data_IF_650397533426
#
_entry.id   IF_650397533426
#
_cell.length_a   1.000
_cell.length_b   1.000
_cell.length_c   1.000
_cell.angle_alpha   90.00
_cell.angle_beta   90.00
_cell.angle_gamma   90.00
#
_symmetry.space_group_name_H-M   'P 1'
#
loop_
_entity.id
_entity.type
_entity.pdbx_description
1 polymer ?
#
# COMPACT_ATOMS: atom_id res chain seq x y z
N UNK A 1 4.35 36.91 2.41
CA UNK A 1 3.42 36.33 3.36
C UNK A 1 4.08 34.79 4.06
N UNK A 2 3.45 34.97 4.88
CA UNK A 2 4.27 33.38 5.93
C UNK A 2 3.47 32.72 4.61
N UNK A 3 4.31 31.51 4.82
CA UNK A 3 3.76 30.04 4.20
C UNK A 3 3.52 29.16 5.35
N UNK A 4 2.36 28.61 5.13
CA UNK A 4 2.10 27.50 6.07
C UNK A 4 2.48 26.24 5.84
N UNK A 5 4.00 25.39 6.61
CA UNK A 5 4.56 24.11 5.83
C UNK A 5 3.15 23.57 6.24
N UNK A 6 3.08 22.51 4.79
CA UNK A 6 2.23 21.34 4.66
C UNK A 6 3.09 20.00 4.57
N UNK A 7 4.29 19.84 4.07
CA UNK A 7 4.24 18.73 4.30
C UNK A 7 6.37 18.61 4.62
N UNK A 8 6.87 17.52 5.29
CA UNK A 8 8.22 17.96 5.33
C UNK A 8 8.77 16.24 5.40
N UNK A 9 9.89 16.43 4.17
CA UNK A 9 10.42 15.00 3.57
C UNK A 9 12.44 15.00 4.51
N UNK A 10 12.96 14.01 5.04
CA UNK A 10 14.08 13.58 5.17
C UNK A 10 14.92 13.31 3.57
N UNK A 11 15.94 13.88 3.21
CA UNK A 11 16.75 13.79 2.08
C UNK A 11 18.19 13.61 1.92
N UNK A 12 19.02 13.18 1.01
CA UNK A 12 19.99 12.35 1.50
C UNK A 12 20.76 11.61 2.37
N UNK A 13 19.76 10.96 2.78
CA UNK A 13 19.82 10.30 4.38
C UNK A 13 19.72 11.17 5.24
N UNK A 14 19.30 11.71 5.06
CA UNK A 14 18.79 12.45 6.51
C UNK A 14 19.80 14.00 6.78
N UNK A 15 20.62 13.59 5.55
CA UNK A 15 21.49 15.24 5.97
C UNK A 15 20.92 16.46 5.65
N UNK A 16 19.45 16.49 4.49
CA UNK A 16 18.76 17.77 4.28
C UNK A 16 17.44 17.35 4.83
N UNK A 17 16.40 17.79 5.12
CA UNK A 17 15.59 18.56 5.30
C UNK A 17 14.86 19.84 4.28
N UNK A 18 13.50 18.73 3.64
CA UNK A 18 12.85 19.74 2.66
C UNK A 18 11.88 20.11 3.48
N UNK A 19 11.67 21.40 3.03
CA UNK A 19 9.79 21.84 3.54
C UNK A 19 8.83 22.36 2.27
N UNK A 20 7.32 21.73 1.91
CA UNK A 20 6.87 22.42 0.80
C UNK A 20 6.21 22.87 1.49
N UNK A 21 5.58 24.49 0.97
CA UNK A 21 4.00 25.28 1.77
C UNK A 21 2.71 25.33 0.61
N UNK A 22 1.75 24.66 1.79
CA UNK A 22 0.60 24.34 1.51
C UNK A 22 0.05 26.05 0.69
N UNK A 23 -0.50 25.33 -0.88
CA UNK A 23 -1.37 26.19 -1.88
C UNK A 23 0.26 27.03 -2.76
N UNK A 24 1.16 27.57 -1.67
CA UNK A 24 2.11 28.56 -2.11
C UNK A 24 2.94 28.29 -3.73
N UNK A 25 3.03 26.79 -3.49
CA UNK A 25 4.00 26.02 -4.34
C UNK A 25 5.38 26.00 -3.63
N UNK A 26 5.76 26.91 -2.77
CA UNK A 26 7.43 26.37 -2.15
C UNK A 26 7.83 25.00 -1.59
N UNK A 27 9.05 25.28 -2.23
CA UNK A 27 9.44 23.96 -1.84
C UNK A 27 10.98 24.39 -1.73
N UNK A 28 11.48 24.27 0.05
CA UNK A 28 12.61 24.29 0.43
C UNK A 28 13.62 23.43 0.94
N UNK A 29 14.54 23.50 0.89
CA UNK A 29 15.82 22.35 1.34
C UNK A 29 16.49 23.56 2.21
N UNK A 30 17.30 22.46 3.14
CA UNK A 30 18.06 23.04 4.64
C UNK A 30 18.86 21.89 5.26
N UNK A 31 19.75 22.51 5.54
CA UNK A 31 20.72 21.33 6.19
C UNK A 31 20.14 20.84 7.70
N UNK A 32 19.80 19.52 7.75
CA UNK A 32 19.15 19.15 8.93
C UNK A 32 19.95 19.49 10.73
N UNK A 33 21.03 19.42 10.16
CA UNK A 33 21.68 19.74 10.79
C UNK A 33 21.79 21.11 11.37
N UNK A 34 21.49 22.00 11.16
CA UNK A 34 22.07 23.47 11.03
C UNK A 34 20.65 24.38 11.02
N UNK A 35 19.69 24.01 10.41
CA UNK A 35 18.23 24.65 9.28
C UNK A 35 18.95 25.68 8.85
N UNK A 36 19.98 25.86 8.15
CA UNK A 36 20.52 26.65 7.35
C UNK A 36 19.95 26.62 5.65
N UNK A 37 19.32 27.40 5.12
CA UNK A 37 18.76 27.31 3.91
C UNK A 37 19.52 26.85 2.53
N UNK A 38 19.75 25.65 1.67
CA UNK A 38 20.27 25.34 0.84
C UNK A 38 20.00 26.07 -0.29
N UNK A 39 18.85 26.12 -0.54
CA UNK A 39 17.73 26.65 -1.48
C UNK A 39 16.41 27.28 -1.45
N UNK A 40 15.53 27.45 -2.03
CA UNK A 40 14.63 27.61 -2.41
C UNK A 40 13.68 27.70 -3.87
N UNK A 41 12.66 26.81 -4.02
CA UNK A 41 12.23 26.72 -4.99
C UNK A 41 10.77 26.91 -5.07
N UNK A 42 9.95 27.59 -6.30
CA UNK A 42 8.96 27.36 -6.66
C UNK A 42 8.70 26.93 -7.83
N UNK A 43 7.44 25.47 -6.78
CA UNK A 43 6.71 24.64 -8.00
C UNK A 43 5.83 25.64 -8.90
N UNK A 44 5.72 25.52 -10.14
CA UNK A 44 4.39 25.90 -11.14
C UNK A 44 2.77 25.85 -10.20
N UNK A 45 2.48 24.61 -9.81
CA UNK A 45 1.14 24.05 -8.99
C UNK A 45 1.04 24.87 -7.94
N UNK A 46 0.22 24.94 -7.12
CA UNK A 46 -0.16 24.85 -5.69
C UNK A 46 0.37 23.15 -5.07
N UNK A 47 0.38 23.50 -3.54
CA UNK A 47 1.25 22.33 -3.06
C UNK A 47 -0.39 21.66 -1.97
N UNK A 48 -1.10 20.80 -2.03
CA UNK A 48 -1.82 20.12 -1.56
C UNK A 48 -1.21 19.40 -0.19
N UNK A 49 -0.28 18.20 -1.08
CA UNK A 49 0.69 17.33 -0.27
C UNK A 49 1.38 16.83 -1.35
N UNK A 50 2.50 15.74 -0.72
CA UNK A 50 3.89 15.53 -1.55
C UNK A 50 3.73 14.14 -1.27
N UNK A 51 4.03 13.21 -2.27
CA UNK A 51 5.21 12.23 -2.11
C UNK A 51 6.22 12.45 -2.78
N UNK A 52 7.40 11.70 -2.07
CA UNK A 52 8.73 11.57 -2.84
C UNK A 52 9.01 10.58 -3.02
N UNK A 53 9.48 9.55 -4.41
CA UNK A 53 10.32 8.82 -4.31
C UNK A 53 11.21 8.00 -3.79
N UNK A 54 11.15 7.07 -2.62
CA UNK A 54 12.89 5.96 -2.40
C UNK A 54 13.61 6.61 -3.25
N UNK A 55 14.07 7.06 -4.35
CA UNK A 55 14.93 7.02 -4.70
C UNK A 55 15.47 8.45 -5.29
N UNK A 56 14.86 9.09 -4.21
CA UNK A 56 14.80 10.72 -4.15
C UNK A 56 14.46 11.45 -5.97
N UNK A 57 14.55 10.67 -6.72
CA UNK A 57 14.37 11.55 -8.24
C UNK A 57 12.39 11.83 -8.54
N UNK A 58 11.86 11.36 -7.72
CA UNK A 58 10.26 11.75 -8.24
C UNK A 58 9.53 12.62 -7.42
N UNK A 59 8.70 13.46 -8.14
CA UNK A 59 7.50 14.30 -6.65
C UNK A 59 6.61 14.16 -7.40
N UNK A 60 5.68 13.68 -6.46
CA UNK A 60 3.92 13.73 -6.45
C UNK A 60 3.67 14.61 -5.97
N UNK A 61 2.51 15.84 -6.56
CA UNK A 61 2.18 16.98 -5.80
C UNK A 61 0.84 16.88 -6.16
N UNK A 62 -0.10 16.49 -5.21
CA UNK A 62 -1.41 17.50 -4.99
C UNK A 62 -1.73 18.65 -5.83
N UNK A 63 -1.72 18.75 -6.62
CA UNK A 63 -1.97 20.13 -7.83
C UNK A 63 -3.20 20.86 -6.91
N UNK A 64 -4.07 20.40 -6.08
CA UNK A 64 -4.77 21.07 -5.51
C UNK A 64 -6.42 21.49 -6.49
N UNK A 65 -6.12 20.88 -8.11
CA UNK A 65 -6.85 21.58 -8.96
C UNK A 65 -7.53 20.26 -9.60
N UNK A 66 -7.07 19.43 -10.56
CA UNK A 66 -7.29 18.86 -11.22
C UNK A 66 -6.58 17.11 -11.18
N UNK A 67 -5.69 16.87 -9.68
CA UNK A 67 -5.22 15.96 -9.64
C UNK A 67 -3.62 15.86 -8.73
N UNK A 68 -2.87 15.12 -9.22
CA UNK A 68 -1.19 15.38 -9.33
C UNK A 68 -0.37 15.52 -10.10
N UNK A 69 0.72 17.06 -9.93
CA UNK A 69 1.51 16.59 -11.16
C UNK A 69 2.73 16.32 -10.66
N UNK A 70 3.57 15.32 -11.34
CA UNK A 70 4.54 14.96 -11.48
C UNK A 70 5.79 15.61 -11.68
N UNK A 71 6.86 15.85 -10.18
CA UNK A 71 8.26 16.42 -10.94
C UNK A 71 9.42 15.59 -11.21
N UNK A 72 10.67 15.67 -11.70
CA UNK A 72 11.85 15.33 -11.61
C UNK A 72 12.26 16.42 -10.49
N UNK A 73 12.08 15.69 -9.41
CA UNK A 73 13.28 16.39 -7.92
C UNK A 73 14.58 16.96 -8.58
N UNK A 74 14.86 17.71 -7.93
CA UNK A 74 14.26 19.15 -7.53
C UNK A 74 13.57 20.10 -8.39
N UNK A 75 13.50 19.54 -9.63
CA UNK A 75 13.09 21.07 -10.48
C UNK A 75 11.58 21.66 -10.33
N UNK A 76 11.20 22.54 -10.42
CA UNK A 76 10.20 23.47 -10.73
C UNK A 76 9.08 23.09 -11.60
N UNK A 77 9.33 22.51 -12.91
CA UNK A 77 8.40 22.02 -13.46
C UNK A 77 7.76 20.93 -13.85
N UNK A 78 5.98 20.50 -14.08
CA UNK A 78 5.67 19.32 -13.89
C UNK A 78 6.29 18.42 -15.06
N UNK A 79 6.67 17.10 -15.08
CA UNK A 79 6.73 16.59 -16.10
C UNK A 79 5.45 15.92 -16.83
N UNK A 80 4.86 15.26 -15.74
CA UNK A 80 3.53 15.25 -16.34
C UNK A 80 2.53 15.53 -15.21
N UNK A 81 0.74 15.57 -15.69
CA UNK A 81 0.09 15.49 -14.70
C UNK A 81 -1.05 14.23 -14.93
N UNK A 82 -1.56 13.50 -13.73
CA UNK A 82 -2.51 12.86 -13.75
C UNK A 82 -4.24 13.31 -13.52
N UNK A 83 -4.95 13.61 -14.37
CA UNK A 83 -6.21 13.75 -13.71
C UNK A 83 -7.07 12.69 -12.71
N UNK A 84 -7.10 13.19 -11.71
CA UNK A 84 -8.85 12.72 -10.72
C UNK A 84 -9.78 13.73 -11.07
N UNK A 85 -11.01 13.44 -10.85
CA UNK A 85 -12.12 13.90 -10.78
C UNK A 85 -11.96 14.39 -9.35
N UNK A 86 -12.39 15.39 -9.61
CA UNK A 86 -13.04 16.12 -7.87
C UNK A 86 -14.24 16.88 -7.70
N UNK A 87 -14.84 16.28 -6.58
CA UNK A 87 -16.11 17.34 -6.35
C UNK A 87 -15.85 18.37 -5.22
N UNK A 88 -14.47 18.40 -4.64
CA UNK A 88 -13.74 19.32 -3.46
C UNK A 88 -12.60 19.34 -3.73
N UNK A 89 -11.99 20.46 -3.55
CA UNK A 89 -10.75 20.55 -3.11
C UNK A 89 -10.35 20.58 -2.10
N UNK A 90 -10.60 19.14 -2.10
CA UNK A 90 -9.34 18.36 -0.47
C UNK A 90 -7.83 18.23 -0.54
N UNK A 91 -7.59 18.45 0.04
CA UNK A 91 -5.65 17.67 -0.17
C UNK A 91 -5.94 16.12 0.07
N UNK A 92 -5.11 15.66 -1.08
CA UNK A 92 -4.90 13.84 -1.03
C UNK A 92 -3.55 13.48 -0.97
N UNK A 93 -3.19 12.37 -0.39
CA UNK A 93 -2.23 11.89 -0.68
C UNK A 93 -1.37 10.65 -1.46
N UNK A 94 -1.01 10.39 -1.93
CA UNK A 94 -0.07 9.50 -3.42
C UNK A 94 0.61 8.67 -2.03
N UNK A 95 0.88 7.80 -2.68
CA UNK A 95 1.63 6.58 -2.63
C UNK A 95 2.69 5.81 -3.60
N UNK A 96 3.88 5.84 -3.83
CA UNK A 96 4.26 5.36 -4.90
C UNK A 96 4.30 3.77 -5.01
N UNK A 97 4.24 2.68 -6.01
CA UNK A 97 3.92 1.80 -6.21
C UNK A 97 4.80 0.72 -6.79
N UNK A 98 4.86 -0.74 -6.71
CA UNK A 98 5.44 -1.26 -7.50
C UNK A 98 7.03 -0.94 -8.29
N UNK A 99 7.98 -1.12 -6.91
CA UNK A 99 9.04 -0.18 -7.37
C UNK A 99 9.14 1.43 -7.87
N UNK A 100 7.84 2.01 -7.61
CA UNK A 100 8.16 3.30 -8.38
C UNK A 100 7.57 3.48 -9.84
N UNK A 101 6.94 2.50 -10.29
CA UNK A 101 6.53 2.54 -11.59
C UNK A 101 5.05 2.46 -11.89
N UNK A 102 4.79 2.70 -10.70
CA UNK A 102 3.04 3.41 -10.43
C UNK A 102 2.73 4.14 -9.30
N UNK A 103 1.67 5.28 -9.30
CA UNK A 103 1.38 5.52 -7.87
C UNK A 103 -0.12 5.19 -7.50
N UNK A 104 -0.48 4.81 -6.33
CA UNK A 104 -2.07 5.62 -5.93
C UNK A 104 -2.37 6.78 -5.49
N UNK A 105 -3.33 7.16 -5.68
CA UNK A 105 -4.00 8.15 -4.95
C UNK A 105 -5.23 8.26 -4.56
N UNK A 106 -6.12 8.56 -3.63
CA UNK A 106 -7.31 8.11 -3.25
C UNK A 106 -8.03 9.60 -3.58
N UNK A 107 -9.52 9.74 -3.38
CA UNK A 107 -10.58 10.51 -3.51
C UNK A 107 -11.52 11.00 -3.15
N UNK A 108 -11.87 12.50 -3.09
CA UNK A 108 -13.09 12.66 -2.52
C UNK A 108 -14.59 11.89 -2.94
N UNK A 109 -14.61 10.41 -3.48
CA UNK A 109 -15.72 10.00 -4.18
C UNK A 109 -15.63 8.57 -3.73
N UNK A 110 -14.87 8.06 -2.89
CA UNK A 110 -15.17 6.33 -3.02
C UNK A 110 -13.88 6.12 -3.69
N UNK A 111 -13.31 6.14 -4.34
CA UNK A 111 -11.88 5.70 -4.93
C UNK A 111 -10.94 6.00 -4.95
N UNK A 112 -10.19 4.67 -5.05
CA UNK A 112 -8.47 4.85 -5.52
C UNK A 112 -8.57 4.68 -6.50
N UNK A 113 -7.21 5.92 -7.34
CA UNK A 113 -6.82 5.56 -8.68
C UNK A 113 -5.30 5.20 -8.86
N UNK A 114 -5.15 4.44 -9.38
CA UNK A 114 -3.84 4.02 -9.97
C UNK A 114 -3.29 4.33 -11.04
N UNK A 115 -2.21 4.59 -11.10
CA UNK A 115 -1.87 5.57 -12.60
C UNK A 115 -0.62 4.78 -12.86
N UNK A 116 -0.02 4.69 -14.26
CA UNK A 116 1.11 4.42 -14.75
C UNK A 116 2.27 5.41 -14.83
N UNK A 117 3.80 4.96 -14.33
CA UNK A 117 4.48 6.74 -14.40
C UNK A 117 5.18 6.19 -15.57
N UNK A 118 5.29 4.63 -16.20
CA UNK A 118 6.12 4.17 -17.81
C UNK A 118 4.99 4.88 -18.79
N UNK A 119 3.90 4.32 -19.04
CA UNK A 119 2.81 5.14 -19.57
C UNK A 119 2.33 6.56 -18.96
N UNK A 120 2.77 7.41 -18.87
CA UNK A 120 2.57 8.66 -18.63
C UNK A 120 0.51 9.00 -18.74
N UNK A 121 0.42 9.63 -17.79
CA UNK A 121 -0.96 10.02 -17.98
C UNK A 121 -2.43 8.80 -17.87
N UNK A 122 -1.89 7.48 -18.02
CA UNK A 122 -3.04 6.50 -17.64
C UNK A 122 -3.14 6.40 -16.70
N UNK A 123 -4.98 5.92 -16.40
CA UNK A 123 -5.05 5.61 -15.12
C UNK A 123 -5.29 3.89 -15.63
N UNK A 124 -4.51 2.76 -14.73
CA UNK A 124 -4.20 1.76 -15.02
C UNK A 124 -5.58 0.80 -14.34
N UNK A 125 -5.93 1.55 -12.56
CA UNK A 125 -7.05 0.48 -12.37
C UNK A 125 -7.61 1.93 -11.35
N UNK A 126 -8.83 1.61 -11.03
CA UNK A 126 -9.44 2.27 -10.12
C UNK A 126 -10.13 1.17 -9.21
N UNK A 127 -10.27 1.17 -8.03
CA UNK A 127 -10.40 0.75 -6.35
C UNK A 127 -11.65 1.22 -5.95
N UNK A 128 -13.33 0.61 -5.50
CA UNK A 128 -14.24 1.32 -4.83
C UNK A 128 -14.33 0.74 -3.35
N UNK A 129 -14.09 1.70 -2.27
CA UNK A 129 -13.73 1.68 -1.09
C UNK A 129 -15.14 2.31 -0.74
N UNK A 130 -15.78 3.13 -1.11
CA UNK A 130 -16.84 3.85 -0.71
C UNK A 130 -17.78 4.22 -1.73
N UNK A 131 -18.74 5.25 -1.12
CA UNK A 131 -19.73 5.90 -1.64
C UNK A 131 -19.08 6.92 -2.33
N UNK A 132 -20.11 7.90 -3.39
CA UNK A 132 -19.76 9.55 -4.45
C UNK A 132 -19.65 10.70 -2.94
N UNK A 133 -19.28 10.32 -1.65
CA UNK A 133 -18.98 11.35 -0.67
C UNK A 133 -18.39 10.94 0.46
N UNK A 134 -17.33 9.44 0.24
CA UNK A 134 -16.41 9.00 1.29
C UNK A 134 -15.37 9.76 0.78
N UNK A 135 -15.03 10.34 1.99
CA UNK A 135 -13.27 11.07 1.26
C UNK A 135 -12.16 9.86 1.95
N UNK A 136 -11.98 10.13 0.87
CA UNK A 136 -10.44 9.09 0.64
C UNK A 136 -8.95 10.00 0.79
N UNK A 137 -8.81 10.44 1.67
CA UNK A 137 -7.50 11.14 2.21
C UNK A 137 -6.36 10.69 2.04
N UNK A 138 -5.92 9.56 2.77
CA UNK A 138 -4.60 9.07 3.35
C UNK A 138 -4.69 7.59 2.44
N UNK A 139 -3.60 8.01 1.61
CA UNK A 139 -2.71 6.35 1.26
C UNK A 139 -1.75 6.13 1.50
N UNK A 140 -1.36 4.64 1.60
CA UNK A 140 0.37 4.46 1.80
C UNK A 140 0.27 3.03 1.30
N UNK A 141 1.65 3.05 1.12
CA UNK A 141 2.07 1.33 -0.06
C UNK A 141 3.39 0.77 0.53
N UNK A 142 3.16 -0.30 0.46
CA UNK A 142 4.38 -1.24 0.40
C UNK A 142 4.69 -2.68 -0.69
N UNK A 143 6.04 -2.28 -1.14
CA UNK A 143 6.15 -3.61 -2.08
C UNK A 143 6.75 -4.17 -0.65
N UNK A 144 6.34 -5.74 -1.35
CA UNK A 144 7.39 -7.02 -0.69
C UNK A 144 7.94 -7.92 -1.60
N UNK A 145 8.64 -8.41 -1.74
CA UNK A 145 9.12 -9.70 -2.38
C UNK A 145 7.74 -10.75 -3.15
N UNK A 146 6.79 -10.55 -2.23
CA UNK A 146 5.26 -11.60 -2.54
C UNK A 146 4.17 -10.65 -3.10
N UNK A 147 4.03 -9.51 -2.86
CA UNK A 147 2.67 -9.00 -3.43
C UNK A 147 3.02 -7.42 -2.86
N UNK A 148 2.32 -6.22 -3.64
CA UNK A 148 2.12 -5.13 -3.39
C UNK A 148 0.74 -4.82 -2.59
N UNK A 149 1.11 -3.74 -1.56
CA UNK A 149 0.10 -3.55 -0.87
C UNK A 149 -0.07 -2.06 -0.77
N UNK A 150 -1.38 -2.10 -0.47
CA UNK A 150 -2.08 -0.30 -0.82
C UNK A 150 -2.67 -0.68 0.77
N UNK A 151 -2.45 0.68 1.53
CA UNK A 151 -3.38 0.99 2.35
C UNK A 151 -4.42 2.04 2.37
N UNK A 152 -5.46 2.21 2.45
CA UNK A 152 -6.53 3.21 2.65
C UNK A 152 -7.48 3.53 3.46
N UNK A 153 -7.37 4.93 3.88
CA UNK A 153 -7.68 5.63 5.03
C UNK A 153 -8.89 6.55 4.54
N UNK A 154 -10.25 6.14 5.53
CA UNK A 154 -11.69 7.16 5.17
C UNK A 154 -11.78 8.37 6.37
N UNK A 155 -12.23 9.72 6.02
CA UNK A 155 -12.93 10.41 7.52
C UNK A 155 -13.97 10.11 7.53
N UNK A 156 -15.11 9.30 6.94
CA UNK A 156 -15.93 9.24 7.17
C UNK A 156 -16.37 9.11 9.02
N UNK A 157 -17.74 8.89 9.68
CA UNK A 157 -18.20 8.70 10.85
C UNK A 157 -17.78 7.33 11.53
N UNK A 158 -17.67 6.40 10.55
CA UNK A 158 -17.02 4.95 11.11
C UNK A 158 -15.62 5.08 9.87
N UNK A 159 -14.57 5.33 10.50
CA UNK A 159 -13.08 5.12 9.99
C UNK A 159 -13.24 4.06 9.70
N UNK A 160 -12.79 3.64 8.59
CA UNK A 160 -12.29 2.50 7.99
C UNK A 160 -10.48 2.32 7.48
N UNK A 161 -10.16 1.41 7.42
CA UNK A 161 -8.72 0.97 6.77
C UNK A 161 -8.88 0.05 6.06
N UNK A 162 -8.47 0.06 4.58
CA UNK A 162 -8.88 -1.11 3.28
C UNK A 162 -7.12 -1.41 3.29
N UNK A 163 -7.19 -2.36 2.99
CA UNK A 163 -5.92 -3.19 2.80
C UNK A 163 -6.02 -3.75 1.10
N UNK A 164 -5.62 -3.53 0.26
CA UNK A 164 -5.25 -3.94 -1.12
C UNK A 164 -4.20 -4.97 -1.50
N UNK A 165 -4.27 -5.83 -1.91
CA UNK A 165 -3.19 -6.59 -2.36
C UNK A 165 -2.98 -7.34 -3.76
N UNK A 166 -2.26 -7.04 -4.25
CA UNK A 166 -1.49 -7.66 -5.54
C UNK A 166 -0.26 -8.24 -5.74
N UNK A 167 -0.63 -10.14 -5.47
CA UNK A 167 0.31 -10.86 -5.20
C UNK A 167 0.84 -11.20 -6.80
N UNK A 168 2.34 -11.28 -6.79
CA UNK A 168 3.40 -11.37 -7.81
C UNK A 168 3.13 -12.37 -8.33
N UNK A 169 2.58 -12.74 -9.63
CA UNK A 169 2.54 -13.98 -9.94
C UNK A 169 3.83 -14.90 -10.13
N UNK A 170 4.38 -15.85 -9.74
CA UNK A 170 5.92 -16.33 -9.48
C UNK A 170 6.23 -16.63 -7.81
N UNK A 171 5.46 -16.26 -6.72
CA UNK A 171 5.43 -16.27 -5.85
C UNK A 171 4.15 -16.61 -4.96
N UNK A 172 3.29 -17.21 -5.69
CA UNK A 172 2.01 -17.69 -5.51
C UNK A 172 2.05 -18.87 -4.79
N UNK A 173 1.71 -18.73 -3.00
CA UNK A 173 1.36 -19.56 -2.30
C UNK A 173 1.57 -20.97 -2.83
N UNK A 174 2.50 -21.79 -2.13
CA UNK A 174 2.68 -22.90 -1.70
C UNK A 174 1.50 -23.08 -0.52
N UNK A 175 0.22 -22.39 -0.77
CA UNK A 175 -0.95 -22.96 0.01
C UNK A 175 -1.47 -24.61 -0.56
N UNK A 176 -0.37 -25.24 -0.28
CA UNK A 176 -1.21 -26.80 -0.38
C UNK A 176 -2.28 -26.65 1.35
N UNK A 177 -3.07 -27.01 0.75
CA UNK A 177 -4.14 -26.76 1.31
C UNK A 177 -3.99 -28.93 2.22
N UNK A 178 -2.42 -29.08 2.21
CA UNK A 178 -1.97 -30.01 2.36
C UNK A 178 -1.40 -30.53 3.50
N UNK A 179 -1.70 -31.58 4.63
CA UNK A 179 -1.33 -31.44 5.51
C UNK A 179 0.59 -31.35 5.11
N UNK A 180 1.39 -30.51 6.23
CA UNK A 180 2.48 -30.79 5.54
C UNK A 180 3.38 -32.08 5.60
N UNK A 181 4.29 -32.29 4.94
CA UNK A 181 4.74 -34.12 5.23
C UNK A 181 5.33 -33.82 6.82
N UNK A 182 5.94 -32.50 6.99
CA UNK A 182 6.61 -32.80 8.22
C UNK A 182 5.18 -33.07 9.41
N UNK A 183 4.12 -32.36 9.28
CA UNK A 183 3.01 -32.62 9.89
C UNK A 183 2.22 -34.01 10.04
N UNK A 184 2.31 -34.69 8.99
CA UNK A 184 1.84 -36.18 8.51
C UNK A 184 3.08 -37.04 9.28
N UNK A 185 4.09 -36.76 9.06
CA UNK A 185 5.51 -37.76 9.78
C UNK A 185 5.09 -37.53 11.12
N UNK A 186 5.13 -36.45 11.80
CA UNK A 186 5.23 -35.98 13.16
C UNK A 186 3.52 -36.91 13.67
N UNK A 187 2.38 -37.08 13.12
CA UNK A 187 1.32 -37.56 13.50
C UNK A 187 1.76 -38.59 13.46
N UNK A 188 2.24 -39.39 12.18
CA UNK A 188 2.32 -40.91 12.23
C UNK A 188 3.86 -41.14 13.11
N UNK A 189 4.40 -40.41 13.70
CA UNK A 189 5.61 -40.84 14.58
C UNK A 189 4.82 -40.88 16.24
N UNK A 190 3.92 -39.91 16.53
CA UNK A 190 3.19 -39.95 18.05
C UNK A 190 2.27 -40.92 17.59
N UNK A 191 1.61 -41.25 16.71
CA UNK A 191 0.62 -42.97 16.19
C UNK A 191 1.64 -44.16 16.77
N UNK A 192 3.12 -44.44 15.94
CA UNK A 192 3.87 -45.45 16.47
C UNK A 192 4.30 -45.20 17.81
N UNK A 193 4.38 -44.23 18.47
CA UNK A 193 4.87 -43.83 19.82
C UNK A 193 3.79 -44.95 21.05
N UNK A 194 2.10 -44.37 20.69
CA UNK A 194 1.17 -44.62 21.18
C UNK A 194 0.97 -45.90 20.97
N UNK A 195 0.94 -46.59 19.40
CA UNK A 195 0.63 -47.91 19.75
C UNK A 195 2.01 -49.03 20.40
N UNK A 196 3.00 -48.13 19.92
CA UNK A 196 4.25 -48.92 21.06
C UNK A 196 3.90 -49.13 22.64
N UNK A 197 3.55 -47.98 23.33
CA UNK A 197 2.74 -47.78 24.28
C UNK A 197 1.87 -48.87 24.92
N UNK A 198 0.78 -48.56 23.81
CA UNK A 198 -0.60 -49.29 23.93
C UNK A 198 -0.03 -51.22 24.07
N UNK A 199 0.92 -51.30 23.20
CA UNK A 199 1.22 -52.73 23.09
C UNK A 199 1.90 -53.18 24.51
N UNK A 200 3.12 -51.98 24.76
CA UNK A 200 4.22 -52.52 25.95
C UNK A 200 3.08 -52.44 27.58
N UNK A 201 1.56 -51.59 27.15
CA UNK A 201 1.00 -51.66 28.41
C UNK A 201 -0.33 -52.38 28.75
N UNK A 202 -0.07 -53.04 27.26
CA UNK A 202 -0.94 -54.89 27.82
C UNK A 202 -2.10 -54.84 27.48
N UNK A 203 -2.67 -53.14 27.00
CA UNK A 203 -3.98 -52.75 27.02
C UNK A 203 -5.07 -53.48 25.47
N UNK A 204 -5.44 -54.54 25.74
CA UNK A 204 -6.30 -55.11 24.55
C UNK A 204 -7.65 -54.13 24.53
N UNK A 205 -7.48 -53.39 23.12
CA UNK A 205 -8.57 -53.10 22.99
C UNK A 205 -9.88 -53.72 21.67
N UNK A 206 -10.76 -53.59 22.78
CA UNK A 206 -11.74 -54.28 21.60
C UNK A 206 -12.39 -53.84 20.58
N UNK A 207 -12.62 -54.27 19.78
CA UNK A 207 -13.15 -54.01 18.14
C UNK A 207 -14.50 -53.13 18.54
N UNK A 208 -14.55 -52.30 17.92
CA UNK A 208 -15.80 -51.60 17.47
C UNK A 208 -16.47 -51.53 15.93
N UNK A 209 -17.77 -52.68 16.24
CA UNK A 209 -18.63 -53.37 14.94
C UNK A 209 -18.52 -51.84 14.42
N UNK A 210 -18.77 -51.97 12.85
CA UNK A 210 -19.78 -51.07 12.24
C UNK A 210 -20.03 -51.45 11.05
N UNK A 211 -21.46 -51.95 11.21
CA UNK A 211 -22.21 -52.76 10.69
C UNK A 211 -22.52 -51.57 9.00
N UNK A 212 -21.92 -52.73 8.01
CA UNK A 212 -22.73 -52.20 6.33
C UNK A 212 -24.13 -52.08 6.13
N UNK A 213 -24.27 -50.70 5.81
CA UNK A 213 -25.62 -50.86 5.19
C UNK A 213 -26.13 -50.28 3.91
N UNK A 214 -26.22 -51.08 2.81
CA UNK A 214 -26.29 -50.71 1.28
C UNK A 214 -27.49 -49.82 1.07
N UNK A 215 -27.13 -49.24 -0.14
CA UNK A 215 -28.12 -48.88 -1.50
C UNK A 215 -29.34 -47.97 -0.92
N UNK A 216 -29.86 -46.65 -1.51
CA UNK A 216 -30.62 -46.28 -2.57
C UNK A 216 -30.45 -44.88 -2.88
N UNK A 217 -30.58 -44.89 -4.07
CA UNK A 217 -31.31 -43.73 -4.76
C UNK A 217 -32.37 -42.59 -4.36
N UNK A 218 -32.19 -41.25 -4.00
CA UNK A 218 -33.00 -40.47 -4.96
C UNK A 218 -32.40 -39.12 -5.26
#
# INVERSE_FOLDING_TARGET
>A
MPVIPRSVRFTAKGENVIVFGLESGMMMCMTAAAGAISWTKMLKSGVGNIALSPDEKWLLVDNLAKGFDLYQYPHSSPADSFAIPRADCCVQEAAFLEDESAFASGSDHGKIYIFSLKNTSQCLQVLKQGGKKTMIQVVDACSTGESHLVASGTSEKKSTVFIWEKTIEGHGRQQSGGCSVLTLLVILNVVSILAAVLWASGIRVRGLYIPYGSNIFL
#
